data_IF_700307101758
#
_entry.id   IF_700307101758
#
_cell.length_a   1.000
_cell.length_b   1.000
_cell.length_c   1.000
_cell.angle_alpha   90.00
_cell.angle_beta   90.00
_cell.angle_gamma   90.00
#
_symmetry.space_group_name_H-M   'P 1'
#
loop_
_entity.id
_entity.type
_entity.pdbx_description
1 polymer ?
#
# COMPACT_ATOMS: atom_id res chain seq x y z
N UNK A 1 -18.53 -4.53 -10.98
CA UNK A 1 -18.92 -4.71 -9.85
C UNK A 1 -17.47 -4.88 -9.19
N UNK A 2 -17.34 -4.42 -7.75
CA UNK A 2 -16.13 -4.69 -7.06
C UNK A 2 -16.54 -5.66 -5.99
N UNK A 3 -15.49 -6.08 -6.12
CA UNK A 3 -15.54 -7.78 -4.84
C UNK A 3 -15.48 -7.54 -3.68
N UNK A 4 -16.34 -7.54 -2.90
CA UNK A 4 -16.40 -7.63 -1.45
C UNK A 4 -15.82 -8.59 -0.50
N UNK A 5 -14.69 -8.74 0.45
CA UNK A 5 -14.72 -9.85 0.97
C UNK A 5 -15.02 -9.48 2.90
N UNK A 6 -16.04 -8.70 2.61
CA UNK A 6 -16.72 -8.58 4.59
C UNK A 6 -15.35 -8.52 5.59
N UNK A 7 -14.18 -8.08 4.89
CA UNK A 7 -12.93 -8.20 6.00
C UNK A 7 -13.49 -7.80 7.59
N UNK A 8 -13.99 -6.55 7.12
CA UNK A 8 -14.90 -6.09 9.17
C UNK A 8 -15.28 -6.57 9.68
N UNK A 9 -16.16 -7.89 9.44
CA UNK A 9 -17.67 -8.44 10.09
C UNK A 9 -17.00 -10.16 9.82
N UNK A 10 -16.24 -10.50 9.18
CA UNK A 10 -15.88 -12.05 8.75
C UNK A 10 -14.57 -12.07 8.71
N UNK A 11 -14.57 -12.44 10.60
CA UNK A 11 -13.53 -12.77 10.96
C UNK A 11 -12.79 -14.09 10.34
N UNK A 12 -13.63 -14.90 9.84
CA UNK A 12 -13.17 -16.06 9.19
C UNK A 12 -12.85 -16.08 7.91
N UNK A 13 -12.61 -15.08 7.67
CA UNK A 13 -12.46 -14.78 5.97
C UNK A 13 -10.90 -15.30 5.49
N UNK A 14 -11.10 -16.53 4.52
CA UNK A 14 -9.94 -17.32 4.04
C UNK A 14 -9.63 -17.09 3.74
N UNK A 15 -9.41 -15.37 2.91
CA UNK A 15 -8.32 -14.67 1.87
C UNK A 15 -7.50 -14.43 3.30
N UNK A 16 -8.25 -13.69 4.21
CA UNK A 16 -7.81 -12.79 5.11
C UNK A 16 -6.81 -13.17 6.01
N UNK A 17 -7.18 -14.49 6.50
CA UNK A 17 -6.13 -15.42 7.15
C UNK A 17 -4.69 -16.00 6.04
N UNK A 18 -5.16 -16.36 4.62
CA UNK A 18 -4.34 -16.62 3.92
C UNK A 18 -3.34 -15.43 4.18
N UNK A 19 -3.59 -14.41 3.91
CA UNK A 19 -2.48 -12.82 3.61
C UNK A 19 -1.76 -12.86 4.90
N UNK A 20 -2.24 -13.65 5.94
CA UNK A 20 -1.83 -13.33 7.99
C UNK A 20 -0.80 -14.69 7.40
N UNK A 21 -1.00 -15.11 7.16
CA UNK A 21 -0.68 -16.89 7.02
C UNK A 21 1.05 -16.99 6.17
N UNK A 22 0.57 -16.39 5.11
CA UNK A 22 1.50 -16.00 3.46
C UNK A 22 2.74 -15.16 4.58
N UNK A 23 2.39 -13.43 5.22
CA UNK A 23 2.85 -12.65 5.92
C UNK A 23 4.56 -13.18 7.11
N UNK A 24 3.22 -14.24 7.65
CA UNK A 24 4.12 -14.46 8.45
C UNK A 24 5.34 -15.74 8.58
N UNK A 25 4.77 -16.46 7.73
CA UNK A 25 5.79 -17.54 7.06
C UNK A 25 7.17 -16.79 5.98
N UNK A 26 6.79 -15.65 5.17
CA UNK A 26 7.92 -15.06 4.82
C UNK A 26 8.34 -14.51 5.99
N UNK A 27 8.18 -13.52 6.99
CA UNK A 27 8.64 -13.10 7.86
C UNK A 27 9.61 -13.99 8.28
N UNK A 28 8.77 -15.13 8.84
CA UNK A 28 9.73 -15.95 9.57
C UNK A 28 10.88 -16.76 8.36
N UNK A 29 10.70 -17.03 6.93
CA UNK A 29 11.64 -17.31 6.09
C UNK A 29 12.55 -16.26 5.94
N UNK A 30 12.54 -14.60 5.87
CA UNK A 30 13.55 -13.67 6.19
C UNK A 30 14.29 -13.77 7.18
N UNK A 31 14.17 -13.91 8.56
CA UNK A 31 14.63 -13.95 9.62
C UNK A 31 15.34 -15.41 10.11
N UNK A 32 14.93 -16.64 9.26
CA UNK A 32 15.59 -17.87 9.87
C UNK A 32 16.96 -18.41 8.82
N UNK A 33 17.75 -18.38 9.04
CA UNK A 33 18.83 -18.87 8.00
C UNK A 33 18.36 -19.75 7.30
N UNK A 34 18.08 -21.26 7.47
CA UNK A 34 17.68 -22.23 7.41
C UNK A 34 16.45 -22.48 6.26
N UNK A 35 15.40 -21.79 6.65
CA UNK A 35 14.17 -21.69 6.00
C UNK A 35 14.83 -20.63 4.98
N UNK A 36 15.98 -19.46 4.69
CA UNK A 36 16.02 -18.72 3.79
C UNK A 36 16.55 -19.36 2.62
N UNK A 37 17.49 -20.61 2.95
CA UNK A 37 17.36 -21.76 1.92
C UNK A 37 16.59 -22.74 1.46
N UNK A 38 16.32 -23.24 0.11
CA UNK A 38 15.08 -23.42 -0.67
C UNK A 38 14.74 -25.26 -0.41
N UNK A 39 16.04 -25.76 -0.05
CA UNK A 39 15.89 -27.10 -0.08
C UNK A 39 15.27 -27.51 1.75
N UNK A 40 15.90 -26.31 2.39
CA UNK A 40 15.30 -26.62 3.92
C UNK A 40 14.02 -26.22 3.75
N UNK A 41 13.58 -25.17 3.29
CA UNK A 41 11.93 -24.58 3.22
C UNK A 41 11.18 -25.34 2.95
N UNK A 42 11.43 -26.14 1.54
CA UNK A 42 10.81 -27.08 1.03
C UNK A 42 10.80 -28.18 2.21
N UNK A 43 11.34 -29.06 2.84
CA UNK A 43 10.93 -29.90 3.98
C UNK A 43 10.71 -29.14 5.35
N UNK A 44 9.76 -28.19 5.09
CA UNK A 44 9.56 -27.42 6.52
C UNK A 44 8.22 -27.77 6.66
N UNK A 45 7.57 -27.36 7.90
CA UNK A 45 6.31 -26.94 7.59
C UNK A 45 5.98 -25.93 7.24
N UNK A 46 6.71 -24.86 7.52
CA UNK A 46 6.26 -23.07 6.68
C UNK A 46 6.25 -23.33 5.46
N UNK A 47 6.50 -24.47 4.28
CA UNK A 47 6.79 -24.83 2.84
C UNK A 47 4.86 -24.67 3.26
N UNK A 48 4.18 -25.95 3.60
CA UNK A 48 3.01 -26.85 3.60
C UNK A 48 2.14 -25.26 3.83
N UNK A 49 2.06 -24.55 5.21
CA UNK A 49 1.51 -23.71 5.37
C UNK A 49 1.31 -22.48 4.48
N UNK A 50 3.09 -22.27 3.77
CA UNK A 50 2.67 -21.29 2.52
C UNK A 50 1.94 -21.70 1.43
N UNK A 51 2.23 -23.22 1.10
CA UNK A 51 2.06 -23.74 -0.23
C UNK A 51 -0.15 -23.64 -0.05
N UNK A 52 -0.91 -23.82 1.13
CA UNK A 52 -2.14 -23.95 1.79
C UNK A 52 -2.27 -22.59 1.32
N UNK A 53 -1.68 -21.14 2.02
CA UNK A 53 -2.14 -20.20 2.02
C UNK A 53 -2.39 -19.46 0.29
N UNK A 54 -0.88 -19.86 0.08
CA UNK A 54 -0.57 -19.13 -1.41
C UNK A 54 -2.08 -19.50 -2.11
N UNK A 55 -2.46 -21.34 -2.23
CA UNK A 55 -3.44 -21.56 -3.03
C UNK A 55 -4.88 -21.35 -2.97
N UNK A 56 -4.85 -20.24 -1.22
CA UNK A 56 -6.12 -19.37 -1.32
C UNK A 56 -6.76 -18.31 -1.82
N UNK A 57 -4.86 -17.35 -1.86
CA UNK A 57 -4.89 -16.90 -2.77
C UNK A 57 -4.96 -16.36 -3.96
N UNK A 58 -4.11 -17.42 -4.33
CA UNK A 58 -4.08 -17.92 -6.04
C UNK A 58 -6.08 -17.89 -6.35
N UNK A 59 -6.73 -18.61 -5.63
CA UNK A 59 -7.71 -19.08 -6.31
C UNK A 59 -8.96 -17.80 -5.86
N UNK A 60 -8.58 -17.26 -4.98
CA UNK A 60 -9.28 -16.01 -4.66
C UNK A 60 -9.42 -14.84 -6.23
N UNK A 61 -7.94 -14.59 -6.23
CA UNK A 61 -7.86 -14.21 -7.49
C UNK A 61 -7.83 -14.26 -8.95
N UNK A 62 -7.72 -15.47 -9.19
CA UNK A 62 -7.97 -16.10 -10.34
C UNK A 62 -9.78 -15.66 -10.71
N UNK A 63 -10.31 -16.33 -9.29
CA UNK A 63 -11.93 -15.65 -9.35
C UNK A 63 -12.11 -14.68 -9.75
N UNK A 64 -11.50 -13.17 -9.15
CA UNK A 64 -12.03 -12.11 -9.50
C UNK A 64 -11.73 -11.70 -10.49
N UNK A 65 -10.56 -11.86 -11.13
CA UNK A 65 -10.46 -12.04 -12.58
C UNK A 65 -11.25 -12.41 -13.87
N UNK A 66 -11.74 -13.59 -13.50
CA UNK A 66 -12.53 -14.13 -14.15
C UNK A 66 -13.88 -13.66 -14.47
N UNK A 67 -14.36 -13.49 -12.90
CA UNK A 67 -15.79 -12.69 -12.76
C UNK A 67 -15.68 -11.23 -13.67
N UNK A 68 -14.55 -10.70 -13.39
CA UNK A 68 -14.52 -9.10 -14.24
C UNK A 68 -14.47 -9.60 -15.90
N UNK A 69 -13.65 -10.44 -16.17
CA UNK A 69 -13.57 -10.74 -17.08
C UNK A 69 -15.05 -11.21 -18.26
N UNK A 70 -15.37 -12.43 -17.52
CA UNK A 70 -16.89 -12.00 -18.31
C UNK A 70 -17.84 -10.88 -18.14
N UNK A 71 -17.66 -10.33 -17.20
CA UNK A 71 -18.64 -9.02 -16.87
C UNK A 71 -18.42 -8.32 -18.42
N UNK A 72 -17.15 -8.48 -18.35
CA UNK A 72 -16.56 -7.38 -19.76
C UNK A 72 -17.28 -7.74 -20.89
N UNK A 73 -16.81 -8.90 -21.38
CA UNK A 73 -17.41 -9.60 -22.39
C UNK A 73 -18.92 -9.22 -23.08
N UNK A 74 -19.35 -9.50 -21.69
CA UNK A 74 -20.74 -9.73 -21.76
C UNK A 74 -21.44 -7.90 -21.66
N UNK A 75 -20.74 -7.20 -21.48
CA UNK A 75 -21.04 -5.70 -21.51
C UNK A 75 -20.81 -5.12 -23.15
N UNK A 76 -19.41 -6.05 -23.39
CA UNK A 76 -19.09 -5.70 -24.95
C UNK A 76 -19.93 -6.31 -26.10
N UNK A 77 -20.61 -7.12 -25.65
CA UNK A 77 -21.64 -7.74 -26.36
C UNK A 77 -23.09 -7.18 -26.45
N UNK A 78 -23.18 -5.86 -25.20
CA UNK A 78 -24.34 -5.85 -25.45
C UNK A 78 -24.31 -4.46 -25.63
N UNK A 79 -23.31 -3.66 -25.64
CA UNK A 79 -22.63 -2.55 -26.15
C UNK A 79 -22.51 -2.22 -27.71
N UNK A 80 -22.21 -3.10 -28.68
CA UNK A 80 -22.03 -3.51 -30.23
C UNK A 80 -23.35 -3.33 -30.31
N UNK A 81 -24.62 -3.43 -29.64
CA UNK A 81 -25.78 -3.04 -30.01
C UNK A 81 -26.12 -1.35 -30.09
N UNK A 82 -25.36 -1.23 -29.62
CA UNK A 82 -25.65 0.73 -29.11
C UNK A 82 -24.73 1.36 -28.97
N UNK A 83 -24.84 2.23 -29.91
CA UNK A 83 -23.82 3.32 -30.66
C UNK A 83 -22.54 3.21 -29.96
N UNK A 84 -21.49 3.84 -31.80
CA UNK A 84 -20.39 4.66 -31.46
C UNK A 84 -20.83 6.03 -31.74
N UNK A 85 -20.87 6.93 -30.39
CA UNK A 85 -20.54 8.26 -30.24
C UNK A 85 -20.76 8.53 -28.78
N UNK A 86 -20.12 9.77 -28.29
CA UNK A 86 -19.33 10.60 -27.02
C UNK A 86 -18.26 9.17 -26.17
N UNK A 87 -17.36 10.03 -27.17
CA UNK A 87 -16.05 10.20 -26.70
C UNK A 87 -15.85 10.71 -24.96
N UNK A 88 -16.86 10.27 -23.91
CA UNK A 88 -16.07 10.43 -22.53
C UNK A 88 -15.63 8.99 -22.23
N UNK A 89 -13.91 9.59 -21.99
CA UNK A 89 -13.67 8.04 -21.12
C UNK A 89 -13.75 8.24 -19.85
N UNK A 90 -15.08 7.25 -19.45
CA UNK A 90 -14.61 6.61 -18.10
C UNK A 90 -13.60 6.16 -17.14
N UNK A 91 -13.74 7.06 -16.32
CA UNK A 91 -12.49 6.48 -15.27
C UNK A 91 -12.50 4.96 -15.35
N UNK A 92 -11.67 4.27 -15.57
CA UNK A 92 -11.57 2.32 -15.82
C UNK A 92 -11.15 2.41 -13.91
N UNK A 93 -11.90 0.80 -13.84
CA UNK A 93 -11.17 0.64 -12.30
C UNK A 93 -9.44 0.03 -13.03
N UNK A 94 -8.76 -0.07 -11.96
CA UNK A 94 -7.35 -0.66 -12.46
C UNK A 94 -7.45 -2.03 -12.90
N UNK A 95 -8.37 -3.52 -12.36
CA UNK A 95 -8.75 -4.12 -13.01
C UNK A 95 -9.20 -4.03 -14.16
N UNK A 96 -9.99 -3.40 -14.81
CA UNK A 96 -10.65 -2.85 -15.48
C UNK A 96 -9.83 -2.37 -16.93
N UNK A 97 -8.28 -1.82 -16.66
CA UNK A 97 -7.27 -1.45 -17.01
C UNK A 97 -6.09 -1.83 -17.37
N UNK A 98 -6.18 -3.46 -16.92
CA UNK A 98 -5.40 -4.61 -16.68
C UNK A 98 -6.42 -5.44 -17.79
N UNK A 99 -7.29 -5.64 -17.87
CA UNK A 99 -7.81 -6.38 -18.84
C UNK A 99 -8.03 -6.16 -19.87
N UNK A 100 -8.13 -4.60 -20.12
CA UNK A 100 -8.41 -3.65 -21.79
C UNK A 100 -6.63 -3.20 -22.56
N UNK A 101 -5.60 -3.67 -21.53
CA UNK A 101 -4.85 -3.51 -21.74
C UNK A 101 -3.95 -3.85 -22.98
N UNK A 102 -2.93 -3.90 -23.72
CA UNK A 102 -2.57 -4.19 -24.87
C UNK A 102 -1.14 -4.01 -24.64
N UNK A 103 -0.11 -4.80 -24.63
CA UNK A 103 1.65 -4.97 -24.72
C UNK A 103 1.67 -5.29 -26.88
N UNK A 104 2.31 -4.53 -27.48
CA UNK A 104 2.81 -5.13 -28.76
C UNK A 104 1.53 -5.28 -29.30
N UNK A 105 0.39 -5.32 -29.45
CA UNK A 105 -1.32 -5.54 -30.30
C UNK A 105 -1.71 -6.76 -29.48
N UNK A 106 -1.15 -7.40 -28.28
CA UNK A 106 -1.87 -8.96 -27.70
C UNK A 106 -2.32 -8.09 -26.37
N UNK A 107 -3.09 -9.25 -26.14
CA UNK A 107 -3.88 -8.61 -24.83
C UNK A 107 -3.03 -9.75 -23.37
N UNK A 108 -2.61 -8.77 -22.73
CA UNK A 108 -2.15 -9.47 -21.36
C UNK A 108 -3.21 -10.91 -21.04
N UNK A 109 -2.10 -11.57 -21.03
CA UNK A 109 -2.87 -13.23 -20.50
C UNK A 109 -3.38 -13.29 -19.01
N UNK A 110 -3.90 -14.15 -19.00
CA UNK A 110 -4.67 -14.22 -17.66
C UNK A 110 -3.67 -14.59 -16.71
N UNK A 111 -2.19 -14.96 -16.36
CA UNK A 111 -1.14 -15.17 -15.54
C UNK A 111 -0.72 -14.34 -15.46
N UNK A 112 -0.43 -12.75 -16.25
CA UNK A 112 0.39 -12.00 -16.21
C UNK A 112 -0.60 -11.02 -15.42
N UNK A 113 -2.19 -10.88 -15.47
CA UNK A 113 -2.88 -10.07 -15.11
C UNK A 113 -2.78 -10.79 -13.65
N UNK A 114 -3.17 -12.06 -13.21
CA UNK A 114 -3.38 -12.38 -12.25
C UNK A 114 -2.20 -12.20 -11.09
N UNK A 115 -0.90 -12.17 -11.78
CA UNK A 115 0.22 -11.72 -10.74
C UNK A 115 0.39 -10.13 -10.29
N UNK A 116 -0.30 -9.48 -11.30
CA UNK A 116 -0.27 -8.34 -10.94
C UNK A 116 -1.76 -8.02 -9.85
N UNK A 117 -2.93 -8.44 -9.87
CA UNK A 117 -3.97 -8.38 -9.08
C UNK A 117 -3.34 -8.82 -7.73
N UNK A 118 -2.85 -9.97 -7.92
CA UNK A 118 -2.14 -11.05 -6.48
C UNK A 118 -1.27 -9.57 -6.19
N UNK A 119 -0.33 -8.69 -6.32
CA UNK A 119 0.16 -7.83 -6.04
C UNK A 119 -0.58 -6.38 -5.32
N UNK A 120 -1.42 -6.16 -6.03
CA UNK A 120 -2.14 -4.72 -6.00
C UNK A 120 -3.64 -5.27 -4.74
N UNK A 121 -3.74 -6.33 -4.89
CA UNK A 121 -4.76 -6.85 -3.66
C UNK A 121 -4.38 -7.02 -2.36
N UNK A 122 -3.11 -7.93 -2.13
CA UNK A 122 -2.14 -7.57 -0.69
C UNK A 122 -1.65 -6.26 -0.55
N UNK A 123 -0.96 -5.36 -1.04
CA UNK A 123 -0.53 -4.44 -0.85
C UNK A 123 -1.32 -2.92 -1.12
N UNK A 124 -2.12 -2.42 -1.55
CA UNK A 124 -3.26 -2.22 -1.47
C UNK A 124 -4.07 -1.93 0.06
N UNK A 125 -4.32 -3.15 0.80
CA UNK A 125 -4.82 -3.23 1.71
C UNK A 125 -4.43 -3.86 2.90
N UNK A 126 -2.81 -4.05 3.29
CA UNK A 126 -2.62 -4.10 4.30
C UNK A 126 -1.92 -3.54 4.80
N UNK A 127 -1.22 -2.73 4.05
CA UNK A 127 -0.40 -1.59 3.90
C UNK A 127 -1.01 -0.44 4.71
N UNK A 128 -2.19 -0.27 3.61
CA UNK A 128 -3.41 0.57 4.58
C UNK A 128 -4.42 0.88 5.50
N UNK A 129 -4.26 -0.53 6.11
CA UNK A 129 -4.87 -1.04 7.15
C UNK A 129 -3.72 -0.59 8.62
N UNK A 130 -2.17 -0.85 8.37
CA UNK A 130 -1.43 -0.86 9.36
C UNK A 130 -1.11 1.07 9.94
N UNK A 131 -1.39 1.43 8.31
CA UNK A 131 -1.53 3.04 8.37
C UNK A 131 -2.64 3.59 9.37
N UNK A 132 -3.84 3.66 8.95
CA UNK A 132 -4.95 3.38 9.65
C UNK A 132 -4.83 3.53 11.29
N UNK A 133 -4.28 1.71 11.53
CA UNK A 133 -4.28 1.80 13.00
C UNK A 133 -3.54 2.54 13.89
N UNK A 134 -2.21 2.52 13.36
CA UNK A 134 -1.26 3.80 14.04
C UNK A 134 -1.60 4.57 14.23
N UNK A 135 -2.52 5.46 13.29
CA UNK A 135 -2.83 6.71 12.99
C UNK A 135 -4.01 7.08 14.31
N UNK A 136 -4.62 5.67 14.43
CA UNK A 136 -5.94 6.13 15.23
C UNK A 136 -5.72 5.67 16.91
N UNK A 137 -4.09 4.77 17.05
CA UNK A 137 -3.29 4.80 17.85
C UNK A 137 -2.93 6.50 18.60
N UNK A 138 -2.31 7.12 17.49
CA UNK A 138 -1.45 8.25 17.80
C UNK A 138 -2.70 9.14 18.54
N UNK A 139 -3.85 9.38 17.56
CA UNK A 139 -4.96 9.84 18.46
C UNK A 139 -6.09 9.83 19.86
N UNK A 140 -5.76 8.23 19.78
CA UNK A 140 -6.04 8.07 21.02
C UNK A 140 -5.26 8.31 22.40
N UNK A 141 -3.62 8.32 21.77
CA UNK A 141 -3.03 8.94 23.18
C UNK A 141 -2.77 10.46 23.04
N UNK A 142 -3.21 11.34 22.44
CA UNK A 142 -2.71 12.75 22.23
C UNK A 142 -4.62 13.09 22.01
N UNK A 143 -5.35 13.68 22.98
CA UNK A 143 -6.62 14.21 22.96
C UNK A 143 -6.85 15.55 22.32
N UNK A 144 -5.47 16.61 22.75
CA UNK A 144 -5.36 17.70 21.76
C UNK A 144 -5.21 17.45 20.45
N UNK A 145 -4.64 16.76 20.25
CA UNK A 145 -4.68 16.38 18.27
C UNK A 145 -5.61 15.71 17.96
N UNK A 146 -6.60 15.34 18.97
CA UNK A 146 -7.54 14.26 18.33
C UNK A 146 -8.72 15.74 18.17
N UNK A 147 -8.65 16.52 19.46
CA UNK A 147 -9.52 17.42 19.51
C UNK A 147 -9.58 18.91 18.27
N UNK A 148 -8.17 18.91 17.43
CA UNK A 148 -8.16 19.71 16.39
C UNK A 148 -8.58 18.80 15.15
N UNK A 149 -7.92 17.32 14.91
CA UNK A 149 -8.80 16.73 13.81
C UNK A 149 -10.57 16.39 13.58
N UNK A 150 -10.48 16.68 15.17
CA UNK A 150 -12.54 17.11 14.89
C UNK A 150 -12.93 17.93 15.09
N UNK A 151 -12.37 19.48 15.56
CA UNK A 151 -12.93 20.77 14.82
C UNK A 151 -12.92 20.93 13.37
N UNK A 152 -11.34 20.72 12.83
CA UNK A 152 -11.59 20.41 11.34
C UNK A 152 -12.67 19.41 10.70
N UNK A 153 -12.72 18.47 11.36
CA UNK A 153 -14.04 17.73 10.39
C UNK A 153 -15.66 18.34 11.04
N UNK A 154 -15.58 19.26 11.93
CA UNK A 154 -17.24 20.04 12.18
C UNK A 154 -16.96 21.36 11.16
N UNK A 155 -16.03 22.14 11.08
CA UNK A 155 -15.75 22.97 10.10
C UNK A 155 -15.96 22.37 8.80
N UNK A 156 -15.46 21.60 8.15
CA UNK A 156 -15.66 20.84 6.90
C UNK A 156 -17.33 20.28 6.72
N UNK A 157 -17.56 19.65 7.42
CA UNK A 157 -19.27 18.66 7.49
C UNK A 157 -20.39 19.53 8.04
N UNK A 158 -20.19 20.56 8.92
CA UNK A 158 -21.34 21.09 9.88
C UNK A 158 -22.16 20.09 10.38
N UNK A 159 -23.37 20.01 10.03
CA UNK A 159 -24.64 19.03 10.95
C UNK A 159 -24.77 18.06 10.21
N UNK A 160 -24.32 17.57 8.95
CA UNK A 160 -24.72 16.60 8.28
C UNK A 160 -22.81 16.07 8.22
N UNK A 161 -22.96 15.26 9.51
CA UNK A 161 -21.80 14.08 9.57
C UNK A 161 -22.23 12.77 9.05
N UNK A 162 -23.43 12.10 8.29
CA UNK A 162 -23.58 10.88 7.79
C UNK A 162 -23.22 11.13 6.32
N UNK A 163 -22.89 11.73 5.73
CA UNK A 163 -22.59 11.89 4.46
C UNK A 163 -21.03 11.88 3.92
N UNK A 164 -20.93 11.38 2.92
CA UNK A 164 -19.38 11.09 2.38
C UNK A 164 -18.71 12.27 1.87
N UNK A 165 -17.51 12.59 1.96
CA UNK A 165 -16.30 13.69 1.44
C UNK A 165 -16.44 14.23 0.37
N UNK A 166 -16.38 15.10 -0.47
CA UNK A 166 -16.30 15.15 -1.62
C UNK A 166 -14.54 15.30 -1.84
N UNK A 167 -14.34 14.82 -2.95
CA UNK A 167 -12.64 14.72 -3.50
C UNK A 167 -11.89 16.30 -2.80
N UNK A 168 -13.16 17.46 -3.25
CA UNK A 168 -12.19 19.00 -2.79
C UNK A 168 -11.87 18.93 -1.18
N UNK A 169 -13.31 18.63 -0.54
CA UNK A 169 -13.35 18.32 0.92
C UNK A 169 -12.16 17.73 1.61
N UNK A 170 -11.99 16.34 0.84
CA UNK A 170 -10.50 15.84 1.26
C UNK A 170 -9.09 16.19 1.36
N UNK A 171 -9.09 16.72 0.10
CA UNK A 171 -7.82 18.25 0.07
C UNK A 171 -7.73 19.36 0.85
N UNK A 172 -9.32 19.49 1.75
CA UNK A 172 -8.77 20.45 2.75
C UNK A 172 -9.01 19.58 4.38
N UNK A 173 -8.71 18.74 4.75
CA UNK A 173 -8.96 18.33 5.53
C UNK A 173 -6.78 18.35 5.98
N UNK A 174 -6.29 19.60 5.85
CA UNK A 174 -4.53 19.63 6.15
C UNK A 174 -4.58 19.20 7.56
N UNK A 175 -5.41 19.17 8.66
CA UNK A 175 -4.56 18.73 10.23
C UNK A 175 -4.70 16.87 10.13
N UNK A 176 -5.68 16.67 9.57
CA UNK A 176 -6.18 15.21 9.43
C UNK A 176 -4.89 14.46 8.75
N UNK A 177 -4.42 15.48 7.49
CA UNK A 177 -2.73 15.15 6.61
C UNK A 177 -1.72 15.15 7.47
N UNK A 178 -1.58 16.29 8.11
CA UNK A 178 -0.35 16.29 9.17
C UNK A 178 -0.46 15.30 10.27
N UNK A 179 -1.84 14.92 10.53
CA UNK A 179 -1.32 13.90 11.82
C UNK A 179 -0.86 12.65 11.32
N UNK A 180 -1.63 12.54 9.94
CA UNK A 180 -1.54 10.88 8.92
C UNK A 180 0.38 10.49 8.90
N UNK A 181 0.35 12.40 8.20
CA UNK A 181 2.03 11.85 7.92
C UNK A 181 2.81 11.83 9.04
N UNK A 182 2.50 12.45 10.06
CA UNK A 182 3.57 11.85 11.61
C UNK A 182 3.20 10.89 12.53
N UNK A 183 2.38 10.18 12.13
CA UNK A 183 2.06 8.98 12.44
C UNK A 183 2.72 8.08 11.12
N UNK A 184 2.62 8.01 10.18
CA UNK A 184 3.76 7.35 9.35
C UNK A 184 4.70 7.48 9.51
N UNK A 185 5.48 8.96 10.15
CA UNK A 185 6.80 9.43 10.63
C UNK A 185 7.46 8.37 11.77
N UNK A 186 6.56 8.09 12.76
CA UNK A 186 6.60 7.48 13.12
C UNK A 186 6.77 5.90 13.50
N UNK A 187 5.23 5.49 12.43
CA UNK A 187 5.12 4.18 12.32
C UNK A 187 4.46 4.17 10.76
N UNK A 188 5.63 3.63 10.23
CA UNK A 188 5.45 3.50 9.27
C UNK A 188 5.19 1.99 8.49
N UNK A 189 3.83 2.20 7.54
CA UNK A 189 3.69 0.50 7.57
C UNK A 189 4.66 -0.40 6.54
N UNK A 190 5.79 0.26 5.84
CA UNK A 190 6.72 -0.50 5.14
C UNK A 190 8.08 0.02 6.10
N UNK A 191 8.83 -0.34 7.58
CA UNK A 191 9.47 0.16 7.87
C UNK A 191 10.84 0.11 7.25
N UNK A 192 10.90 -0.85 6.71
CA UNK A 192 12.83 -1.11 5.84
C UNK A 192 11.83 -1.64 4.36
N UNK A 193 13.17 -1.45 3.50
CA UNK A 193 13.01 -1.40 1.84
C UNK A 193 14.38 -2.08 1.65
N UNK A 194 15.06 -2.55 0.58
CA UNK A 194 16.24 -3.18 0.41
C UNK A 194 16.43 -2.91 -1.75
N UNK A 195 17.84 -2.88 -1.81
CA UNK A 195 17.96 -2.35 -3.36
C UNK A 195 19.01 -3.44 -3.52
N UNK A 196 19.36 -4.21 -4.87
CA UNK A 196 20.72 -4.13 -5.10
C UNK A 196 21.09 -3.52 -5.91
N UNK A 197 22.69 -2.96 -5.54
CA UNK A 197 23.25 -2.27 -6.58
C UNK A 197 23.59 -2.97 -8.12
N UNK A 198 23.06 -2.78 -9.15
CA UNK A 198 23.60 -2.82 -10.47
C UNK A 198 24.89 -2.34 -11.11
N UNK A 199 25.54 -1.65 -10.39
CA UNK A 199 26.86 -0.79 -10.57
C UNK A 199 27.90 -0.44 -9.27
N UNK A 200 28.99 -0.61 -10.13
CA UNK A 200 29.52 0.33 -8.86
C UNK A 200 29.32 1.63 -8.43
N UNK A 201 29.46 2.22 -6.86
CA UNK A 201 28.82 3.30 -6.84
C UNK A 201 29.84 3.93 -5.24
N UNK A 202 29.37 5.63 -5.42
CA UNK A 202 29.77 6.06 -4.03
C UNK A 202 28.72 6.51 -3.25
N UNK A 203 28.67 5.93 -1.47
CA UNK A 203 27.83 6.57 -1.00
C UNK A 203 28.28 7.50 0.24
N UNK A 204 27.73 8.53 0.61
CA UNK A 204 28.43 9.10 1.52
C UNK A 204 29.74 9.17 1.32
N UNK A 205 30.80 8.96 0.58
CA UNK A 205 32.01 9.29 0.07
C UNK A 205 32.92 7.36 0.41
N UNK A 206 31.97 6.40 1.06
CA UNK A 206 32.65 4.78 0.51
C UNK A 206 32.04 4.62 -0.48
N UNK A 207 33.06 4.03 -1.03
CA UNK A 207 32.90 3.08 -2.31
C UNK A 207 32.44 1.75 -1.85
N UNK A 208 30.87 1.45 -2.84
CA UNK A 208 30.40 -0.19 -2.50
C UNK A 208 30.34 -0.50 -4.05
N UNK A 209 30.74 -1.61 -4.21
CA UNK A 209 30.53 -2.68 -4.95
C UNK A 209 29.34 -2.95 -5.43
N UNK A 210 29.23 -2.93 -6.92
CA UNK A 210 27.96 -4.05 -7.84
C UNK A 210 27.66 -5.13 -7.06
N UNK A 211 26.35 -5.25 -6.82
CA UNK A 211 25.83 -6.72 -6.29
C UNK A 211 25.69 -6.66 -4.71
N UNK A 212 26.31 -5.46 -4.55
CA UNK A 212 25.56 -5.43 -2.45
C UNK A 212 24.94 -4.09 -2.49
N UNK A 213 23.71 -5.67 -1.16
CA UNK A 213 22.43 -5.37 -0.88
C UNK A 213 22.35 -4.48 0.24
N UNK A 214 21.58 -3.29 -0.15
CA UNK A 214 21.59 -2.30 0.41
C UNK A 214 20.08 -2.72 1.51
N UNK A 215 20.53 -1.62 2.42
CA UNK A 215 18.92 -1.96 3.31
C UNK A 215 18.99 -0.70 3.67
N UNK A 216 17.98 -0.15 3.18
CA UNK A 216 17.29 1.53 3.37
C UNK A 216 16.06 1.40 4.87
N UNK A 217 16.39 1.61 6.45
CA UNK A 217 15.84 2.06 7.43
C UNK A 217 14.47 2.89 7.38
N UNK A 218 13.84 2.88 6.78
CA UNK A 218 12.90 4.21 6.74
C UNK A 218 12.53 4.50 8.28
N UNK A 219 12.25 3.56 9.34
CA UNK A 219 12.44 3.80 10.82
C UNK A 219 12.80 4.06 11.28
N UNK A 220 14.60 4.15 11.26
CA UNK A 220 15.62 4.96 11.75
C UNK A 220 15.80 5.85 11.37
N UNK A 221 15.97 6.12 9.84
CA UNK A 221 16.09 7.71 9.01
C UNK A 221 14.52 8.59 9.30
N UNK A 222 13.47 8.42 10.05
CA UNK A 222 12.16 8.98 9.88
C UNK A 222 12.28 9.42 11.89
N UNK A 223 13.21 8.83 12.87
CA UNK A 223 13.82 9.21 13.87
C UNK A 223 15.18 10.26 13.96
N UNK A 224 15.64 9.85 13.04
CA UNK A 224 17.27 10.48 13.16
C UNK A 224 16.77 12.19 13.62
N UNK A 225 17.78 12.10 15.00
CA UNK A 225 17.93 13.48 15.49
C UNK A 225 18.28 14.52 15.19
N UNK A 226 19.74 14.32 13.47
CA UNK A 226 19.59 15.68 12.67
C UNK A 226 18.92 15.66 11.50
N UNK A 227 17.92 14.82 11.90
CA UNK A 227 16.53 15.53 10.74
C UNK A 227 15.42 15.92 10.96
N UNK A 228 15.10 15.12 12.49
CA UNK A 228 14.08 15.82 13.06
C UNK A 228 14.12 16.03 14.94
N UNK A 229 13.97 17.30 15.33
CA UNK A 229 14.26 17.72 16.41
C UNK A 229 13.22 17.01 17.45
N UNK A 230 13.59 16.87 18.07
CA UNK A 230 12.50 15.92 19.57
C UNK A 230 12.06 14.55 18.62
N UNK A 231 13.15 13.81 17.85
CA UNK A 231 12.62 12.75 16.85
C UNK A 231 11.27 11.87 17.24
N UNK A 232 11.60 10.95 18.75
CA UNK A 232 9.81 10.54 19.32
C UNK A 232 8.87 11.01 19.79
N UNK A 233 9.12 12.42 19.24
CA UNK A 233 7.53 12.82 20.24
C UNK A 233 6.62 13.11 19.02
N UNK A 234 5.45 13.03 19.45
CA UNK A 234 4.46 13.11 18.25
C UNK A 234 4.02 14.82 18.07
N UNK A 235 4.04 15.27 16.84
CA UNK A 235 3.83 16.67 16.57
C UNK A 235 3.39 16.69 15.02
N UNK A 236 2.30 16.59 15.09
CA UNK A 236 1.69 17.12 13.52
C UNK A 236 2.39 18.37 12.87
N UNK A 237 2.67 19.63 13.31
CA UNK A 237 2.74 20.62 12.85
C UNK A 237 4.04 20.46 12.73
N UNK A 238 5.04 19.37 12.73
CA UNK A 238 6.23 19.23 11.42
C UNK A 238 5.99 19.87 9.88
N UNK A 239 4.85 19.09 9.68
CA UNK A 239 4.30 18.80 8.56
C UNK A 239 3.42 19.84 7.83
N UNK A 240 3.50 20.84 8.87
CA UNK A 240 3.12 22.07 8.70
C UNK A 240 3.69 22.93 7.47
N UNK A 241 2.84 23.47 6.01
CA UNK A 241 3.47 23.79 5.02
C UNK A 241 4.40 25.31 5.00
N UNK A 242 3.23 26.01 6.49
CA UNK A 242 3.90 27.19 6.77
C UNK A 242 5.62 26.85 7.36
N UNK A 243 5.63 25.88 8.08
CA UNK A 243 6.90 25.79 8.80
C UNK A 243 7.80 25.28 7.85
N UNK A 244 9.03 25.81 7.10
CA UNK A 244 10.11 25.59 6.17
C UNK A 244 10.91 24.50 6.27
N UNK A 245 10.36 23.35 7.00
CA UNK A 245 11.40 22.19 7.81
C UNK A 245 11.40 21.26 6.60
N UNK A 246 10.83 21.62 5.48
CA UNK A 246 11.14 20.54 4.18
C UNK A 246 12.42 20.31 3.30
N UNK A 247 13.47 20.97 4.45
CA UNK A 247 14.96 21.21 3.50
C UNK A 247 15.73 19.67 2.19
N UNK A 248 14.96 18.70 3.00
CA UNK A 248 15.61 17.74 1.75
C UNK A 248 14.25 16.86 1.59
N UNK A 249 13.57 16.29 0.51
CA UNK A 249 12.83 15.68 -0.48
C UNK A 249 13.05 14.04 0.34
N UNK A 250 13.87 13.74 0.69
CA UNK A 250 14.36 12.74 0.97
C UNK A 250 14.44 12.19 2.67
N UNK A 251 14.02 13.41 3.28
CA UNK A 251 13.81 13.06 5.11
C UNK A 251 12.26 12.54 5.44
N UNK A 252 11.27 12.71 4.59
CA UNK A 252 10.38 12.03 4.53
C UNK A 252 10.13 10.69 3.60
N UNK A 253 10.18 9.84 3.44
CA UNK A 253 9.67 8.57 2.19
C UNK A 253 8.90 7.34 3.30
N UNK A 254 7.98 7.59 3.46
CA UNK A 254 7.00 6.42 3.87
C UNK A 254 6.68 5.91 2.94
N UNK A 255 6.20 6.39 1.67
CA UNK A 255 6.24 6.07 0.70
C UNK A 255 7.35 5.57 -0.55
N UNK A 256 8.55 5.25 -0.23
CA UNK A 256 9.50 5.57 -1.02
C UNK A 256 9.53 6.66 -1.82
N UNK A 257 10.74 6.79 -2.63
CA UNK A 257 11.28 7.91 -3.24
C UNK A 257 11.87 7.67 -4.83
N UNK A 258 11.87 8.30 -5.79
CA UNK A 258 12.64 8.37 -7.24
C UNK A 258 11.64 6.96 -8.08
N UNK A 259 11.86 6.51 -9.17
CA UNK A 259 10.86 5.62 -9.92
C UNK A 259 10.11 4.53 -9.53
N UNK A 260 10.69 3.79 -8.12
CA UNK A 260 10.07 2.75 -7.46
C UNK A 260 9.50 3.55 -6.16
N UNK A 261 9.13 4.53 -6.23
CA UNK A 261 7.80 4.69 -5.14
C UNK A 261 6.68 4.15 -5.09
N UNK A 262 5.75 4.13 -4.31
CA UNK A 262 4.89 3.46 -3.75
C UNK A 262 3.84 4.13 -4.97
N UNK A 263 3.17 3.12 -6.07
CA UNK A 263 2.19 3.57 -7.10
C UNK A 263 0.17 4.01 -6.78
N UNK A 264 0.67 3.77 -5.54
CA UNK A 264 -1.00 3.94 -4.71
C UNK A 264 -1.22 5.05 -3.73
N UNK A 265 -0.35 5.72 -3.93
CA UNK A 265 -0.23 7.24 -3.48
C UNK A 265 -1.29 8.51 -3.75
#
# INVERSE_FOLDING_TARGET
>A
MCVSVNAQKDSESEYVKAVTDISEVISKRIRHPLLRTDAFFKLSSAKMRHDQALSVLHRFTEQVVKDRRDALDAAETTLSNYDSEIGIKKKSAFLDLLLLSEIDGQKLDNKSVREEVDTFMFEGHDTTTSGICFTLYCLSKHSDVQEKVLQEQYELFGDDRHRHPTYNELGSMRYLEMVIRESLRLYPSVPLITRILTEDTKIAGTYVPKDTNLLISIFHMQRHPSIYEDPLVFKPERFDPAQRNHQNAYNWVAFSAGPRNCIGI
#
